data_IF_848297791451
#
_entry.id   IF_848297791451
#
_cell.length_a   1.000
_cell.length_b   1.000
_cell.length_c   1.000
_cell.angle_alpha   90.00
_cell.angle_beta   90.00
_cell.angle_gamma   90.00
#
_symmetry.space_group_name_H-M   'P 1'
#
loop_
_entity.id
_entity.type
_entity.pdbx_description
1 polymer ?
#
# COMPACT_ATOMS: atom_id res chain seq x y z
N UNK A 1 -10.84 6.02 -32.86
CA UNK A 1 -10.26 4.50 -32.51
C UNK A 1 -9.43 4.49 -31.27
N UNK A 2 -9.00 5.63 -31.18
CA UNK A 2 -7.96 5.58 -29.66
C UNK A 2 -8.46 5.51 -28.62
N UNK A 3 -9.69 6.02 -28.58
CA UNK A 3 -10.99 5.55 -27.06
C UNK A 3 -10.85 4.17 -27.12
N UNK A 4 -11.67 3.72 -28.20
CA UNK A 4 -11.89 2.14 -27.98
C UNK A 4 -10.73 1.26 -27.82
N UNK A 5 -9.38 1.30 -28.12
CA UNK A 5 -8.06 0.71 -28.24
C UNK A 5 -7.70 1.28 -26.57
N UNK A 6 -8.20 1.83 -25.35
CA UNK A 6 -7.68 2.47 -24.19
C UNK A 6 -8.87 1.53 -23.34
N UNK A 7 -10.22 1.50 -23.95
CA UNK A 7 -11.06 0.91 -22.85
C UNK A 7 -10.40 -0.68 -23.16
N UNK A 8 -10.36 -1.38 -24.23
CA UNK A 8 -10.20 -2.91 -23.96
C UNK A 8 -8.81 -3.02 -23.42
N UNK A 9 -8.16 -2.22 -23.33
CA UNK A 9 -7.03 -2.61 -22.38
C UNK A 9 -6.97 -2.22 -21.18
N UNK A 10 -7.99 -1.45 -21.02
CA UNK A 10 -8.04 -0.73 -19.50
C UNK A 10 -9.23 -2.10 -18.99
N UNK A 11 -10.29 -2.82 -19.60
CA UNK A 11 -10.51 -4.42 -19.20
C UNK A 11 -10.05 -5.36 -19.18
N UNK A 12 -8.98 -5.37 -20.23
CA UNK A 12 -7.76 -6.75 -20.14
C UNK A 12 -7.10 -6.85 -19.02
N UNK A 13 -6.19 -5.34 -18.44
CA UNK A 13 -5.55 -4.91 -17.42
C UNK A 13 -6.58 -5.19 -16.11
N UNK A 14 -7.81 -5.00 -16.41
CA UNK A 14 -8.36 -5.12 -14.92
C UNK A 14 -9.00 -6.05 -14.77
N UNK A 15 -9.13 -7.19 -15.48
CA UNK A 15 -9.61 -8.64 -15.51
C UNK A 15 -8.04 -9.47 -15.56
N UNK A 16 -7.02 -9.13 -15.73
CA UNK A 16 -5.80 -9.64 -15.38
C UNK A 16 -5.59 -9.38 -13.64
N UNK A 17 -5.88 -8.11 -12.83
CA UNK A 17 -6.36 -7.62 -11.96
C UNK A 17 -6.80 -8.35 -10.67
N UNK A 18 -8.22 -8.51 -11.40
CA UNK A 18 -9.35 -9.46 -10.92
C UNK A 18 -8.86 -10.83 -11.16
N UNK A 19 -8.07 -11.62 -11.62
CA UNK A 19 -7.45 -12.76 -11.58
C UNK A 19 -6.42 -12.94 -11.02
N UNK A 20 -5.46 -12.26 -10.80
CA UNK A 20 -4.12 -11.51 -9.68
C UNK A 20 -3.74 -10.42 -9.05
N UNK A 21 -4.65 -10.06 -7.87
CA UNK A 21 -4.84 -8.65 -7.14
C UNK A 21 -3.22 -8.47 -6.81
N UNK A 22 -2.13 -9.40 -6.55
CA UNK A 22 -0.89 -8.90 -6.21
C UNK A 22 -0.30 -8.43 -7.69
N UNK A 23 -0.64 -7.98 -8.88
CA UNK A 23 0.15 -7.55 -9.59
C UNK A 23 0.07 -5.92 -9.75
N UNK A 24 0.70 -5.74 -8.99
CA UNK A 24 0.37 -3.84 -9.00
C UNK A 24 1.26 -2.90 -10.32
N UNK A 25 1.87 -3.57 -11.30
CA UNK A 25 2.36 -2.79 -12.57
C UNK A 25 1.14 -2.55 -13.24
N UNK A 26 0.33 -3.70 -13.06
CA UNK A 26 -1.09 -3.40 -14.23
C UNK A 26 -1.99 -2.72 -13.62
N UNK A 27 -1.99 -1.96 -12.65
CA UNK A 27 -2.87 -1.20 -11.77
C UNK A 27 -2.01 0.05 -12.44
N UNK A 28 -0.83 0.08 -11.94
CA UNK A 28 -0.34 1.85 -12.12
C UNK A 28 -0.67 1.92 -14.34
N UNK A 29 -0.31 0.43 -14.75
CA UNK A 29 -0.67 1.14 -16.26
C UNK A 29 -2.26 1.22 -16.48
N UNK A 30 -2.69 0.60 -15.74
CA UNK A 30 -4.95 1.11 -15.38
C UNK A 30 -4.64 2.71 -15.51
N UNK A 31 -4.13 3.47 -14.77
CA UNK A 31 -4.33 4.19 -13.65
C UNK A 31 -3.60 5.68 -14.63
N UNK A 32 -2.33 5.44 -14.92
CA UNK A 32 -1.41 5.97 -15.28
C UNK A 32 -1.73 6.62 -16.94
N UNK A 33 -2.46 5.58 -17.81
CA UNK A 33 -2.53 5.72 -19.07
C UNK A 33 -1.06 5.14 -19.51
N UNK A 34 -0.97 4.79 -20.88
CA UNK A 34 0.01 4.31 -21.46
C UNK A 34 0.98 5.86 -21.60
N UNK A 35 0.36 6.62 -21.56
CA UNK A 35 1.29 8.07 -21.97
C UNK A 35 0.95 9.22 -21.16
N UNK A 36 1.00 8.94 -19.55
CA UNK A 36 0.16 9.79 -18.94
C UNK A 36 -0.39 10.78 -18.66
N UNK A 37 -1.02 10.44 -19.73
CA UNK A 37 -2.87 11.10 -20.25
C UNK A 37 -3.84 11.02 -19.71
N UNK A 38 -3.98 10.78 -18.01
CA UNK A 38 -5.05 10.33 -17.84
C UNK A 38 -6.00 11.65 -17.59
N UNK A 39 -6.74 11.87 -18.08
CA UNK A 39 -7.63 12.95 -17.33
C UNK A 39 -9.35 12.70 -17.14
N UNK A 40 -8.86 11.59 -16.04
CA UNK A 40 -10.27 11.49 -15.11
C UNK A 40 -9.85 12.23 -13.51
N UNK A 41 -10.84 12.79 -13.12
CA UNK A 41 -11.45 14.17 -12.52
C UNK A 41 -10.53 13.26 -11.23
N UNK A 42 -10.52 11.87 -10.81
CA UNK A 42 -9.81 11.60 -9.46
C UNK A 42 -8.48 11.58 -9.13
N UNK A 43 -7.95 11.35 -10.67
CA UNK A 43 -6.51 11.83 -10.06
C UNK A 43 -5.64 13.12 -10.15
N UNK A 44 -6.58 14.22 -10.43
CA UNK A 44 -6.85 15.56 -10.70
C UNK A 44 -6.87 15.54 -8.91
N UNK A 45 -8.09 15.40 -8.55
CA UNK A 45 -7.98 15.30 -7.47
C UNK A 45 -7.10 15.10 -5.84
N UNK A 46 -7.19 13.54 -6.63
CA UNK A 46 -5.72 13.11 -5.56
C UNK A 46 -4.42 13.86 -5.58
N UNK A 47 -3.90 14.22 -6.66
CA UNK A 47 -2.62 15.21 -6.93
C UNK A 47 -3.24 16.79 -6.19
N UNK A 48 -4.22 17.24 -6.45
CA UNK A 48 -4.47 18.28 -5.93
C UNK A 48 -4.68 18.62 -4.24
N UNK A 49 -4.57 17.38 -3.87
CA UNK A 49 -4.25 17.49 -2.47
C UNK A 49 -3.35 18.10 -2.00
N UNK A 50 -3.41 18.30 -0.84
CA UNK A 50 -2.32 19.33 0.39
C UNK A 50 -0.84 18.72 0.36
N UNK A 51 -1.33 17.19 0.84
CA UNK A 51 -0.09 16.31 1.96
C UNK A 51 0.42 15.69 0.41
N UNK A 52 -0.46 15.64 -0.66
CA UNK A 52 0.65 14.77 -2.02
C UNK A 52 1.53 16.32 -2.89
N UNK A 53 0.89 17.41 -3.04
CA UNK A 53 1.84 18.84 -2.86
C UNK A 53 3.18 19.02 -2.16
N UNK A 54 2.56 18.71 -0.79
CA UNK A 54 3.63 18.95 0.23
C UNK A 54 5.16 17.90 0.02
N UNK A 55 4.55 16.59 -0.77
CA UNK A 55 5.31 15.54 -0.94
C UNK A 55 6.34 16.16 -1.99
N UNK A 56 5.57 16.19 -3.25
CA UNK A 56 6.39 16.61 -4.29
C UNK A 56 6.97 17.57 -4.22
N UNK A 57 6.63 19.14 -3.41
CA UNK A 57 7.66 20.32 -3.09
C UNK A 57 8.45 19.76 -2.00
N UNK A 58 8.95 18.46 -0.83
CA UNK A 58 9.53 18.22 -0.90
C UNK A 58 10.71 17.81 -1.05
N UNK A 59 10.24 16.75 -2.43
CA UNK A 59 11.39 16.42 -3.43
C UNK A 59 12.34 15.33 -2.67
N UNK A 60 11.54 14.54 -1.93
CA UNK A 60 12.69 13.26 -1.15
C UNK A 60 13.04 12.45 -1.96
N UNK A 61 14.23 11.70 -1.47
CA UNK A 61 14.53 11.16 -2.66
C UNK A 61 13.37 9.50 -2.73
N UNK A 62 14.05 8.66 -3.16
CA UNK A 62 13.22 7.40 -2.91
C UNK A 62 13.75 6.45 -2.29
N UNK A 63 12.92 5.84 -1.73
CA UNK A 63 13.10 5.15 -0.28
C UNK A 63 14.09 3.63 -0.36
N UNK A 64 15.20 3.94 0.37
CA UNK A 64 15.94 2.72 -0.10
C UNK A 64 16.28 1.71 1.10
N UNK A 65 15.92 0.73 0.94
CA UNK A 65 15.75 -0.29 1.94
C UNK A 65 16.96 -1.38 1.97
N UNK A 66 18.06 -1.62 3.22
CA UNK A 66 19.52 -2.56 3.37
C UNK A 66 18.54 -3.18 4.35
N UNK A 67 18.30 -4.59 3.90
CA UNK A 67 17.60 -5.82 5.20
C UNK A 67 18.67 -6.33 5.78
N UNK A 68 20.14 -6.01 5.24
CA UNK A 68 20.96 -6.66 6.43
C UNK A 68 21.22 -5.30 7.36
N UNK A 69 21.34 -4.24 6.99
CA UNK A 69 21.44 -2.66 8.01
C UNK A 69 20.10 -3.29 8.97
N UNK A 70 18.56 -3.01 8.72
CA UNK A 70 17.66 -3.16 9.30
C UNK A 70 17.48 -4.35 10.47
N UNK A 71 17.71 -5.35 10.22
CA UNK A 71 17.93 -6.65 10.76
C UNK A 71 18.84 -6.21 11.92
N UNK A 72 19.47 -5.50 11.85
CA UNK A 72 20.35 -5.02 13.19
C UNK A 72 20.47 -4.08 13.79
N UNK A 73 18.76 -3.76 13.62
CA UNK A 73 18.61 -2.48 14.69
C UNK A 73 17.81 -2.67 15.74
N UNK A 74 17.81 -2.42 17.01
CA UNK A 74 16.92 -2.77 17.89
C UNK A 74 15.56 -3.39 17.48
N UNK A 75 15.38 -4.43 18.66
CA UNK A 75 14.30 -4.97 18.88
C UNK A 75 13.14 -3.87 18.96
N UNK A 76 11.94 -4.00 18.42
CA UNK A 76 10.65 -2.78 18.65
C UNK A 76 10.80 -1.73 17.61
N UNK A 77 12.04 -1.84 16.42
CA UNK A 77 12.31 -0.01 15.97
C UNK A 77 11.38 -0.92 14.93
N UNK A 78 10.65 0.28 14.33
CA UNK A 78 10.01 0.08 12.26
C UNK A 78 10.78 -0.77 11.35
N UNK A 79 12.15 -0.35 11.70
CA UNK A 79 12.93 -0.98 10.55
C UNK A 79 13.11 -2.48 10.52
N UNK A 80 13.20 -2.75 12.09
CA UNK A 80 13.45 -4.28 12.70
C UNK A 80 11.99 -4.93 12.93
N UNK A 81 11.48 -4.42 12.84
CA UNK A 81 10.13 -5.22 12.81
C UNK A 81 9.42 -5.36 11.35
N UNK A 82 9.93 -4.43 10.11
CA UNK A 82 9.88 -4.79 8.56
C UNK A 82 10.86 -5.77 8.34
N UNK A 83 12.06 -5.94 8.81
CA UNK A 83 12.81 -7.17 8.40
C UNK A 83 12.29 -8.17 8.81
N UNK A 84 12.11 -8.51 9.74
CA UNK A 84 11.23 -9.72 10.48
C UNK A 84 9.99 -10.25 9.36
N UNK A 85 9.10 -8.75 9.16
CA UNK A 85 7.79 -9.30 8.86
C UNK A 85 7.84 -10.34 7.46
N UNK A 86 8.98 -9.05 6.89
CA UNK A 86 10.15 -9.80 4.92
C UNK A 86 10.46 -11.58 5.46
N UNK A 87 11.23 -11.36 6.59
CA UNK A 87 11.92 -12.71 6.99
C UNK A 87 11.08 -13.96 6.92
N UNK A 88 10.07 -13.32 7.60
CA UNK A 88 9.11 -14.54 7.92
C UNK A 88 8.25 -15.20 6.91
N UNK A 89 8.12 -14.42 5.63
CA UNK A 89 7.33 -14.26 4.35
C UNK A 89 8.13 -14.86 3.15
N UNK A 90 9.45 -15.20 3.51
CA UNK A 90 10.50 -14.99 2.44
C UNK A 90 10.48 -14.51 1.40
N UNK A 91 10.07 -13.22 1.31
CA UNK A 91 9.88 -12.54 0.04
C UNK A 91 11.70 -12.05 -0.04
N UNK A 92 11.67 -11.86 -1.38
CA UNK A 92 13.27 -11.05 -1.79
C UNK A 92 12.92 -9.78 -2.32
N UNK A 93 13.82 -9.30 -1.37
CA UNK A 93 14.10 -7.31 -1.23
C UNK A 93 13.44 -6.78 -3.41
N UNK A 94 14.49 -7.78 -3.74
CA UNK A 94 14.93 -7.37 -5.25
C UNK A 94 13.81 -7.10 -6.39
N UNK A 95 12.84 -8.12 -5.63
CA UNK A 95 11.56 -8.58 -6.10
C UNK A 95 10.17 -7.42 -5.83
N UNK A 96 10.49 -6.63 -4.63
CA UNK A 96 9.84 -5.15 -4.05
C UNK A 96 9.86 -4.29 -4.62
N UNK A 97 10.53 -3.89 -5.73
CA UNK A 97 11.27 -2.69 -6.61
C UNK A 97 11.32 -3.01 -8.20
N UNK A 98 10.02 -2.77 -8.75
CA UNK A 98 9.67 -2.55 -9.93
C UNK A 98 9.98 -1.94 -10.80
N UNK A 99 10.87 -0.13 -10.46
CA UNK A 99 10.79 0.74 -11.45
C UNK A 99 12.37 0.93 -10.56
N UNK A 100 13.40 1.34 -11.46
CA UNK A 100 14.53 2.03 -11.50
C UNK A 100 14.25 3.32 -10.40
N UNK A 101 15.02 3.06 -9.40
CA UNK A 101 15.25 4.49 -8.19
C UNK A 101 15.82 5.76 -9.48
N UNK A 102 15.40 6.53 -10.07
CA UNK A 102 15.83 7.17 -10.76
C UNK A 102 15.16 8.67 -10.04
N UNK A 103 15.90 9.49 -9.68
CA UNK A 103 15.83 10.50 -8.92
C UNK A 103 15.21 11.60 -9.81
N UNK A 104 13.93 11.57 -9.95
CA UNK A 104 12.87 12.14 -11.01
C UNK A 104 12.27 13.62 -10.64
N UNK A 105 12.24 14.70 -11.54
CA UNK A 105 11.72 15.89 -11.03
C UNK A 105 10.01 15.29 -11.52
N UNK A 106 9.93 14.94 -12.24
CA UNK A 106 8.16 14.40 -12.64
C UNK A 106 7.50 14.27 -11.03
N UNK A 107 6.40 15.00 -10.66
CA UNK A 107 6.14 14.44 -9.69
C UNK A 107 5.11 13.26 -9.69
N UNK A 108 4.43 12.66 -10.38
CA UNK A 108 3.91 11.55 -10.83
C UNK A 108 4.86 10.66 -10.55
N UNK A 109 5.86 10.59 -11.00
CA UNK A 109 6.79 9.39 -10.50
C UNK A 109 7.14 9.46 -9.59
N UNK A 110 7.51 10.86 -8.62
CA UNK A 110 8.15 10.98 -7.16
C UNK A 110 6.70 10.54 -6.37
N UNK A 111 5.60 10.54 -6.58
CA UNK A 111 4.75 10.35 -5.68
C UNK A 111 4.58 8.26 -5.99
N UNK A 112 4.11 8.32 -7.15
CA UNK A 112 4.49 6.81 -7.77
C UNK A 112 5.77 5.89 -6.58
N UNK A 113 7.20 6.44 -6.51
CA UNK A 113 7.89 5.93 -6.12
C UNK A 113 7.54 5.68 -4.23
N UNK A 114 7.05 6.96 -4.03
CA UNK A 114 7.12 7.04 -2.83
C UNK A 114 6.29 5.93 -2.12
N UNK A 115 4.80 5.48 -2.26
CA UNK A 115 3.87 5.00 -2.92
C UNK A 115 4.56 3.41 -2.46
N UNK A 116 5.22 3.31 -3.82
CA UNK A 116 5.43 1.60 -4.07
C UNK A 116 7.03 1.64 -3.02
N UNK A 117 7.57 2.04 -2.80
CA UNK A 117 8.46 1.91 -1.63
C UNK A 117 8.61 1.83 -0.43
N UNK A 118 7.36 2.50 -0.13
CA UNK A 118 7.01 2.38 1.06
C UNK A 118 5.73 1.16 1.30
N UNK A 119 4.87 0.65 0.59
CA UNK A 119 3.71 -0.34 0.54
C UNK A 119 4.34 -1.03 1.49
N UNK A 120 5.12 -1.42 1.67
CA UNK A 120 5.51 -3.29 2.53
C UNK A 120 5.66 -2.66 4.36
N UNK A 121 6.50 -1.06 4.49
CA UNK A 121 6.23 -0.84 5.56
C UNK A 121 4.76 -0.21 6.30
N UNK A 122 4.25 -0.09 5.35
CA UNK A 122 2.34 0.33 5.63
C UNK A 122 1.71 -1.19 6.58
N UNK A 123 2.00 -2.09 5.77
CA UNK A 123 1.32 -3.55 6.55
C UNK A 123 1.94 -3.79 8.05
N UNK A 124 3.50 -3.03 7.92
CA UNK A 124 4.29 -3.41 9.37
C UNK A 124 3.51 -1.79 10.42
N UNK A 125 3.34 -0.79 9.92
CA UNK A 125 2.69 0.10 10.74
C UNK A 125 1.32 -0.47 11.26
N UNK A 126 0.43 -0.97 10.24
CA UNK A 126 -1.13 -1.25 10.29
C UNK A 126 -1.02 -2.20 11.00
N UNK A 127 -0.65 -3.01 10.86
CA UNK A 127 -0.54 -4.54 11.54
C UNK A 127 -1.80 -5.86 10.15
N UNK A 128 -1.77 -5.32 9.12
CA UNK A 128 -1.76 -5.67 8.04
C UNK A 128 -1.11 -7.03 7.69
N UNK A 129 -1.64 -8.64 7.15
CA UNK A 129 -0.77 -9.27 6.46
C UNK A 129 -1.02 -8.92 4.92
N UNK A 130 -0.42 -10.03 4.10
CA UNK A 130 0.09 -9.91 3.02
C UNK A 130 -1.03 -10.86 2.41
N UNK A 131 -1.85 -11.38 2.87
CA UNK A 131 -2.88 -12.64 2.19
C UNK A 131 -4.16 -11.64 1.98
N UNK A 132 -4.92 -12.36 0.86
CA UNK A 132 -5.76 -11.80 0.61
C UNK A 132 -6.74 -10.97 1.31
N UNK A 133 -6.62 -11.56 2.04
CA UNK A 133 -7.94 -10.83 3.19
C UNK A 133 -7.31 -9.29 3.63
N UNK A 134 -5.63 -9.59 4.64
CA UNK A 134 -5.20 -8.60 4.53
C UNK A 134 -4.52 -7.45 3.68
N UNK A 135 -4.41 -7.76 2.27
CA UNK A 135 -3.82 -7.02 1.22
C UNK A 135 -5.68 -6.12 1.14
N UNK A 136 -6.97 -6.64 0.90
CA UNK A 136 -8.01 -6.14 0.85
C UNK A 136 -8.28 -4.78 1.98
N UNK A 137 -7.49 -5.20 3.16
CA UNK A 137 -7.83 -4.09 4.41
C UNK A 137 -6.71 -3.13 3.90
N UNK A 138 -5.59 -3.47 3.98
CA UNK A 138 -4.89 -2.25 3.66
C UNK A 138 -4.95 -1.64 2.35
N UNK A 139 -5.78 -1.87 1.52
CA UNK A 139 -5.56 -1.20 0.07
C UNK A 139 -7.19 -0.26 0.96
N UNK A 140 -8.29 -0.72 1.66
CA UNK A 140 -9.24 -0.15 2.17
C UNK A 140 -8.74 0.89 3.21
N UNK A 141 -7.90 0.52 4.05
CA UNK A 141 -6.56 1.64 4.67
C UNK A 141 -6.11 3.05 3.49
N UNK A 142 -5.96 2.26 2.62
CA UNK A 142 -5.08 3.64 1.38
C UNK A 142 -6.17 4.42 0.83
N UNK A 143 -7.56 3.93 0.17
CA UNK A 143 -8.33 4.75 0.07
C UNK A 143 -9.07 5.53 1.00
N UNK A 144 -9.26 4.89 2.68
CA UNK A 144 -10.02 6.18 3.37
C UNK A 144 -8.80 6.87 3.88
N UNK A 145 -7.72 6.72 4.33
CA UNK A 145 -6.19 7.94 4.44
C UNK A 145 -5.45 8.51 3.10
N UNK A 146 -5.86 8.27 2.09
CA UNK A 146 -4.92 9.22 1.10
C UNK A 146 -5.76 9.21 -0.20
N UNK A 147 -7.02 8.93 -0.35
CA UNK A 147 -8.38 8.74 -1.36
C UNK A 147 -7.69 8.19 -2.96
N UNK A 148 -6.65 7.45 -2.87
CA UNK A 148 -5.73 7.44 -4.08
C UNK A 148 -6.78 6.43 -5.50
N UNK A 149 -7.01 6.63 -6.20
CA UNK A 149 -7.71 5.90 -7.41
C UNK A 149 -6.86 4.56 -7.71
N UNK A 150 -5.56 4.15 -7.20
CA UNK A 150 -5.44 2.71 -7.11
C UNK A 150 -5.91 2.21 -6.33
N UNK A 151 -6.11 2.46 -5.08
CA UNK A 151 -6.66 1.73 -4.24
C UNK A 151 -8.17 1.05 -4.35
N UNK A 152 -8.82 2.19 -5.21
CA UNK A 152 -9.58 2.05 -5.32
C UNK A 152 -10.45 1.15 -6.30
N UNK A 153 -9.47 0.95 -7.37
CA UNK A 153 -9.68 -0.42 -8.61
C UNK A 153 -9.12 -1.14 -7.86
N UNK A 154 -7.99 -1.37 -7.05
CA UNK A 154 -7.37 -2.78 -6.77
C UNK A 154 -8.75 -3.49 -5.46
N UNK A 155 -9.62 -2.74 -5.04
CA UNK A 155 -10.35 -2.71 -3.82
C UNK A 155 -11.16 -3.40 -4.91
N UNK A 156 -12.06 -2.79 -6.01
CA UNK A 156 -13.30 -3.47 -6.39
C UNK A 156 -12.84 -4.31 -7.12
N UNK A 157 -11.45 -5.07 -8.12
CA UNK A 157 -11.07 -5.89 -8.94
C UNK A 157 -10.86 -7.05 -7.59
N UNK A 158 -10.55 -6.62 -6.47
CA UNK A 158 -10.59 -7.82 -5.45
C UNK A 158 -11.71 -7.97 -4.76
N UNK A 159 -13.20 -7.48 -4.44
CA UNK A 159 -14.34 -7.88 -4.09
C UNK A 159 -14.71 -8.53 -4.75
N UNK A 160 -14.80 -8.17 -6.58
CA UNK A 160 -15.10 -9.13 -7.46
C UNK A 160 -14.63 -10.46 -7.46
N UNK A 161 -12.93 -10.46 -7.44
CA UNK A 161 -12.46 -11.88 -7.09
C UNK A 161 -13.20 -12.80 -6.44
N UNK A 162 -13.47 -12.00 -5.21
CA UNK A 162 -13.97 -12.90 -3.76
C UNK A 162 -15.11 -13.19 -4.45
N UNK A 163 -15.85 -12.57 -4.50
CA UNK A 163 -17.14 -13.22 -5.33
C UNK A 163 -17.32 -13.99 -6.04
N UNK A 164 -16.70 -13.52 -7.45
CA UNK A 164 -16.34 -14.91 -8.69
C UNK A 164 -16.48 -16.27 -7.70
N UNK A 165 -14.76 -16.45 -7.11
CA UNK A 165 -13.68 -17.37 -7.07
C UNK A 165 -13.58 -17.83 -5.80
N UNK A 166 -13.88 -17.16 -4.51
CA UNK A 166 -13.76 -17.56 -3.08
C UNK A 166 -14.60 -17.08 -2.61
N UNK A 167 -16.22 -17.65 -2.49
CA UNK A 167 -17.12 -16.58 -1.38
C UNK A 167 -17.24 -17.48 -0.23
N UNK A 168 -16.30 -18.43 0.26
CA UNK A 168 -15.77 -19.39 1.30
C UNK A 168 -15.39 -17.84 2.19
N UNK A 169 -14.17 -17.43 1.73
CA UNK A 169 -13.46 -16.35 2.59
C UNK A 169 -14.09 -15.31 2.20
N UNK A 170 -15.02 -15.17 1.56
CA UNK A 170 -15.47 -13.26 1.30
C UNK A 170 -15.71 -12.25 2.30
N UNK A 171 -17.08 -13.30 3.75
CA UNK A 171 -16.79 -12.67 5.14
C UNK A 171 -15.38 -12.12 5.96
N UNK A 172 -14.99 -12.56 5.45
CA UNK A 172 -13.14 -12.53 6.26
C UNK A 172 -12.75 -10.75 5.33
N UNK A 173 -12.75 -11.35 3.94
CA UNK A 173 -12.40 -10.17 3.26
C UNK A 173 -13.60 -8.87 3.19
N UNK A 174 -14.60 -8.71 3.21
CA UNK A 174 -15.64 -7.90 3.89
C UNK A 174 -14.93 -7.41 4.92
N UNK A 175 -14.80 -8.04 6.45
CA UNK A 175 -14.43 -7.49 7.43
C UNK A 175 -13.11 -7.12 7.34
N UNK A 176 -12.03 -7.27 6.82
CA UNK A 176 -10.57 -6.68 6.51
C UNK A 176 -11.39 -5.24 6.08
N UNK A 177 -11.81 -5.23 4.91
CA UNK A 177 -12.12 -3.92 4.11
C UNK A 177 -12.79 -2.81 5.03
N UNK A 178 -13.74 -3.52 5.69
CA UNK A 178 -14.32 -2.86 6.96
C UNK A 178 -13.30 -2.34 7.96
N UNK A 179 -12.82 -2.86 8.14
CA UNK A 179 -11.88 -2.48 9.34
C UNK A 179 -10.28 -1.84 9.10
N UNK A 180 -10.03 -2.34 7.55
CA UNK A 180 -8.87 -0.97 6.63
C UNK A 180 -9.85 0.13 6.67
N UNK A 181 -10.66 0.32 6.44
CA UNK A 181 -11.85 1.84 6.07
C UNK A 181 -11.50 2.53 7.37
N UNK A 182 -12.08 1.74 8.41
CA UNK A 182 -12.61 2.68 9.57
C UNK A 182 -11.05 3.20 10.35
N UNK A 183 -9.88 2.30 9.97
CA UNK A 183 -8.64 2.51 10.62
C UNK A 183 -7.88 3.81 9.80
N UNK A 184 -8.19 3.45 8.77
CA UNK A 184 -7.93 4.59 7.59
C UNK A 184 -8.40 6.22 7.89
N UNK A 185 -9.71 6.03 8.23
CA UNK A 185 -10.30 7.29 8.16
C UNK A 185 -10.10 7.72 10.23
N UNK A 186 -9.35 7.02 10.95
CA UNK A 186 -8.74 7.35 12.26
C UNK A 186 -7.56 7.87 12.08
N UNK A 187 -6.49 7.12 10.69
CA UNK A 187 -5.22 7.35 10.78
C UNK A 187 -5.21 8.98 10.47
N UNK A 188 -4.26 9.33 10.91
CA UNK A 188 -2.99 10.69 10.10
C UNK A 188 -2.72 10.04 9.05
N UNK A 189 -2.80 11.02 7.96
CA UNK A 189 -2.25 10.65 6.67
C UNK A 189 -0.91 9.78 6.76
N UNK A 190 -0.99 9.22 5.89
CA UNK A 190 0.50 8.28 5.68
C UNK A 190 1.23 9.30 4.54
N UNK A 191 0.66 9.84 3.75
CA UNK A 191 1.08 10.47 2.58
C UNK A 191 2.46 11.71 2.64
N UNK A 192 3.24 11.32 2.54
CA UNK A 192 4.73 12.46 2.65
C UNK A 192 5.32 12.33 4.19
N UNK A 193 5.37 10.89 4.55
CA UNK A 193 6.03 10.30 5.69
C UNK A 193 7.29 10.06 4.89
N UNK A 194 8.38 10.75 5.86
CA UNK A 194 9.57 10.18 5.83
C UNK A 194 10.07 8.99 6.75
N UNK A 195 9.73 7.65 5.81
CA UNK A 195 10.09 6.56 6.08
C UNK A 195 11.43 6.46 6.40
N UNK A 196 12.76 6.70 5.49
CA UNK A 196 13.47 6.41 5.58
C UNK A 196 14.12 7.05 7.27
N UNK A 197 13.58 8.07 7.97
CA UNK A 197 13.38 8.68 9.24
C UNK A 197 13.07 7.67 10.29
N UNK A 198 11.80 7.39 9.97
CA UNK A 198 10.71 6.59 11.10
C UNK A 198 11.54 4.89 11.16
N UNK A 199 12.69 4.78 9.98
CA UNK A 199 12.93 3.01 10.25
C UNK A 199 13.75 2.86 11.69
N UNK A 200 14.15 3.85 12.10
CA UNK A 200 15.29 3.42 13.73
C UNK A 200 14.44 4.05 14.82
N UNK A 201 12.91 4.68 14.38
CA UNK A 201 11.91 4.97 15.77
C UNK A 201 11.37 3.92 16.32
N UNK A 202 11.19 3.64 17.41
CA UNK A 202 10.36 2.63 18.23
C UNK A 202 8.82 2.76 17.38
N UNK A 203 8.35 1.52 16.75
CA UNK A 203 7.41 0.87 15.92
C UNK A 203 6.10 2.04 16.71
N UNK A 204 6.08 1.30 17.97
CA UNK A 204 4.90 1.82 19.18
C UNK A 204 4.74 3.56 19.47
N UNK A 205 5.44 3.74 19.31
CA UNK A 205 5.91 5.53 18.98
C UNK A 205 5.38 5.84 17.87
N UNK A 206 5.55 5.19 16.49
CA UNK A 206 5.08 5.74 15.39
C UNK A 206 3.99 5.85 15.26
N UNK A 207 3.00 4.55 15.85
CA UNK A 207 2.18 3.92 15.44
C UNK A 207 1.26 5.13 16.41
N UNK A 208 1.73 5.30 17.51
CA UNK A 208 0.98 6.62 18.19
C UNK A 208 0.70 7.77 17.66
N UNK A 209 1.60 8.44 16.89
CA UNK A 209 1.92 9.54 16.33
C UNK A 209 0.90 9.47 15.39
N UNK A 210 0.94 8.48 14.74
CA UNK A 210 -0.30 8.44 13.01
C UNK A 210 -1.24 7.78 13.54
N UNK A 211 -1.70 7.73 14.64
CA UNK A 211 -3.40 7.21 15.80
C UNK A 211 -3.54 5.92 14.86
N UNK A 212 -2.74 4.98 14.62
CA UNK A 212 -2.39 3.57 15.29
C UNK A 212 -2.51 3.40 16.14
N UNK A 213 -3.99 2.73 17.09
CA UNK A 213 -3.86 1.97 18.52
C UNK A 213 -3.19 0.91 18.21
N UNK A 214 -2.80 0.14 19.36
CA UNK A 214 -1.92 -0.53 19.56
C UNK A 214 -3.27 -2.34 19.81
N UNK A 215 -4.69 -1.92 19.71
CA UNK A 215 -6.01 -2.58 19.64
C UNK A 215 -6.55 -2.72 17.92
N UNK A 216 -6.03 -1.25 17.17
CA UNK A 216 -6.20 -1.63 15.72
C UNK A 216 -5.36 -2.26 15.03
N UNK A 217 -3.90 -2.59 15.35
CA UNK A 217 -2.94 -3.27 14.78
C UNK A 217 -2.67 -4.78 14.70
N UNK A 218 -3.48 -5.03 16.64
CA UNK A 218 -4.13 -6.46 16.92
C UNK A 218 -5.39 -7.04 16.23
N UNK A 219 -6.08 -6.31 15.57
CA UNK A 219 -7.47 -6.51 14.87
C UNK A 219 -7.12 -6.20 13.55
N UNK A 220 -6.25 -5.60 12.91
CA UNK A 220 -5.81 -6.05 11.43
C UNK A 220 -4.86 -7.20 11.35
N UNK A 221 -3.97 -7.61 12.45
CA UNK A 221 -3.09 -8.89 12.69
C UNK A 221 -4.01 -10.15 12.54
N UNK A 222 -5.40 -10.04 13.18
CA UNK A 222 -6.32 -11.80 13.19
C UNK A 222 -6.60 -11.64 12.11
N UNK A 223 -7.09 -10.83 11.31
CA UNK A 223 -7.46 -11.27 9.62
C UNK A 223 -6.62 -11.73 8.96
N UNK A 224 -5.64 -12.18 9.34
CA UNK A 224 -4.61 -13.02 8.51
C UNK A 224 -4.74 -14.39 9.00
N UNK A 225 -4.26 -14.95 7.69
CA UNK A 225 -4.68 -16.56 7.70
C UNK A 225 -3.70 -17.15 8.92
N UNK A 226 -2.43 -16.56 9.24
CA UNK A 226 -1.86 -16.92 10.18
C UNK A 226 -1.47 -16.02 11.32
N UNK A 227 -1.39 -16.17 12.96
CA UNK A 227 -1.14 -14.80 13.63
C UNK A 227 0.19 -14.87 13.47
N UNK A 228 0.01 -12.80 13.70
CA UNK A 228 1.33 -12.16 13.93
C UNK A 228 1.86 -12.83 15.51
N UNK A 229 3.06 -13.39 15.53
CA UNK A 229 2.98 -13.82 17.06
C UNK A 229 3.46 -12.63 17.59
N UNK A 230 2.88 -12.73 18.70
CA UNK A 230 2.75 -11.28 19.56
C UNK A 230 4.11 -11.05 20.38
N UNK A 231 4.32 -10.09 20.35
CA UNK A 231 5.58 -9.41 20.44
C UNK A 231 5.64 -9.38 22.23
N UNK A 232 6.19 -10.45 23.12
CA UNK A 232 6.07 -10.50 24.06
C UNK A 232 7.28 -9.72 25.14
#
# INVERSE_FOLDING_TARGET
MRKLASTLRFISAYVRLVRNPAQLDVVFKLIGGADGSDQSGAFERFFGRDDVQALIARRMPPLELDLVALRRLPEGTVGRAFAEFIDVRGFDITDLHHHNAVDSSDPVVQVKLHLERSHDLWHVVTGFDTDVAGELGLQAFYLANIDTPVALAILSGGLLNALLRDPADGRRRLEAVAIGWRHGKAARSFMGLDWAALLRRPLAEVRAELGITEAMAVEAGRLGAAPLAAAA
#
